data_IF_560006949079
#
_entry.id   IF_560006949079
#
_cell.length_a   1.000
_cell.length_b   1.000
_cell.length_c   1.000
_cell.angle_alpha   90.00
_cell.angle_beta   90.00
_cell.angle_gamma   90.00
#
_symmetry.space_group_name_H-M   'P 1'
#
loop_
_entity.id
_entity.type
_entity.pdbx_description
1 polymer ?
#
# COMPACT_ATOMS: atom_id res chain seq x y z
N UNK A 1 29.33 -18.40 -60.70
CA UNK A 1 29.08 -17.41 -61.43
C UNK A 1 27.49 -16.85 -60.79
N UNK A 2 27.04 -15.53 -60.75
CA UNK A 2 25.50 -15.61 -60.81
C UNK A 2 24.69 -15.30 -58.82
N UNK A 3 25.22 -14.82 -58.10
CA UNK A 3 24.52 -13.33 -58.35
C UNK A 3 23.10 -13.33 -58.62
N UNK A 4 22.68 -13.09 -56.89
CA UNK A 4 21.34 -12.28 -56.93
C UNK A 4 21.04 -11.99 -55.65
N UNK A 5 22.18 -10.82 -55.00
CA UNK A 5 21.16 -10.42 -53.83
C UNK A 5 19.93 -9.76 -53.75
N UNK A 6 18.72 -10.27 -52.93
CA UNK A 6 17.77 -9.99 -52.51
C UNK A 6 17.88 -8.60 -51.57
N UNK A 7 18.37 -7.58 -52.45
CA UNK A 7 18.43 -6.69 -51.44
C UNK A 7 17.04 -6.05 -50.77
N UNK A 8 16.89 -6.77 -49.70
CA UNK A 8 15.69 -6.98 -48.37
C UNK A 8 15.70 -5.21 -47.95
N UNK A 9 15.64 -4.25 -48.37
CA UNK A 9 15.39 -2.76 -47.90
C UNK A 9 14.00 -3.24 -47.37
N UNK A 10 14.11 -4.11 -45.98
CA UNK A 10 12.83 -3.81 -44.85
C UNK A 10 13.52 -2.37 -44.35
N UNK A 11 12.31 -1.62 -44.54
CA UNK A 11 12.15 -0.42 -43.35
C UNK A 11 12.53 -0.59 -41.97
N UNK A 12 13.80 -0.47 -41.88
CA UNK A 12 13.93 -0.47 -40.10
C UNK A 12 13.08 0.38 -39.69
N UNK A 13 11.88 -0.14 -39.38
CA UNK A 13 10.35 0.60 -38.41
C UNK A 13 11.77 0.87 -37.11
N UNK A 14 12.00 2.29 -37.02
CA UNK A 14 12.56 2.30 -35.83
C UNK A 14 11.60 1.81 -34.67
N UNK A 15 11.73 0.87 -34.39
CA UNK A 15 11.06 0.77 -32.58
C UNK A 15 11.02 1.64 -31.59
N UNK A 16 11.24 3.17 -31.92
CA UNK A 16 10.72 3.84 -30.89
C UNK A 16 9.70 3.55 -29.91
N UNK A 17 10.60 2.08 -29.16
CA UNK A 17 9.70 1.27 -28.26
C UNK A 17 9.27 2.88 -27.28
N UNK A 18 7.71 2.35 -27.08
CA UNK A 18 7.52 3.68 -26.27
C UNK A 18 8.42 3.98 -24.78
N UNK A 19 8.76 4.77 -24.68
CA UNK A 19 9.76 5.13 -23.25
C UNK A 19 9.45 4.48 -21.95
N UNK A 20 10.41 4.27 -21.28
CA UNK A 20 10.47 3.88 -20.52
C UNK A 20 9.13 4.68 -19.25
N UNK A 21 9.09 5.72 -19.42
CA UNK A 21 7.70 6.39 -18.73
C UNK A 21 6.72 6.09 -19.22
N UNK A 22 6.67 5.68 -20.37
CA UNK A 22 4.86 5.70 -21.08
C UNK A 22 4.74 3.74 -20.98
N UNK A 23 5.62 2.84 -21.07
CA UNK A 23 5.59 1.58 -20.43
C UNK A 23 5.29 1.67 -19.03
N UNK A 24 6.04 2.58 -17.91
CA UNK A 24 5.89 2.51 -16.81
C UNK A 24 4.19 2.83 -16.45
N UNK A 25 3.90 4.05 -17.01
CA UNK A 25 2.41 4.74 -17.17
C UNK A 25 1.71 3.38 -17.56
N UNK A 26 1.75 2.74 -18.74
CA UNK A 26 0.62 1.50 -19.10
C UNK A 26 0.61 0.37 -17.82
N UNK A 27 2.19 0.62 -17.30
CA UNK A 27 1.70 -0.56 -16.53
C UNK A 27 1.13 -0.62 -15.51
N UNK A 28 1.20 0.69 -15.27
CA UNK A 28 0.74 1.30 -13.66
C UNK A 28 -0.52 1.48 -14.10
N UNK A 29 -1.38 1.92 -15.13
CA UNK A 29 -2.20 2.04 -15.34
C UNK A 29 -3.11 0.59 -15.42
N UNK A 30 -2.41 -0.12 -16.29
CA UNK A 30 -2.92 -1.47 -16.18
C UNK A 30 -3.28 -2.30 -14.95
N UNK A 31 -2.33 -2.22 -14.14
CA UNK A 31 -2.52 -2.81 -12.38
C UNK A 31 -3.45 -2.32 -11.74
N UNK A 32 -3.79 -0.61 -11.91
CA UNK A 32 -4.61 -0.21 -11.22
C UNK A 32 -6.09 0.52 -11.47
N UNK A 33 -5.87 -0.06 -12.68
CA UNK A 33 -7.43 -0.17 -13.49
C UNK A 33 -8.23 -1.28 -12.93
N UNK A 34 -8.11 -2.14 -11.98
CA UNK A 34 -8.58 -2.93 -11.72
C UNK A 34 -8.25 -3.29 -10.10
N UNK A 35 -8.46 -2.00 -9.29
CA UNK A 35 -7.89 -2.26 -8.00
C UNK A 35 -7.98 -3.71 -7.05
N UNK A 36 -7.11 -4.26 -6.65
CA UNK A 36 -7.95 -5.98 -5.62
C UNK A 36 -8.20 -5.31 -4.61
N UNK A 37 -8.68 -5.66 -3.73
CA UNK A 37 -9.08 -5.35 -2.00
C UNK A 37 -7.87 -5.17 -1.40
N UNK A 38 -7.28 -5.07 -1.48
CA UNK A 38 -5.58 -5.39 -0.73
C UNK A 38 -5.41 -3.62 -1.07
N UNK A 39 -5.68 -2.85 -2.14
CA UNK A 39 -5.08 -1.35 -2.58
C UNK A 39 -5.99 -0.71 -1.87
N UNK A 40 -7.44 -1.17 -1.50
CA UNK A 40 -8.53 -0.39 -0.80
C UNK A 40 -7.95 -0.45 0.42
N UNK A 41 -7.78 -1.83 1.36
CA UNK A 41 -7.63 -1.37 2.62
C UNK A 41 -5.99 -0.79 2.90
N UNK A 42 -4.97 -0.72 1.85
CA UNK A 42 -3.57 0.35 1.80
C UNK A 42 -4.43 1.30 1.73
N UNK A 43 -5.33 1.77 1.13
CA UNK A 43 -6.17 3.29 0.40
C UNK A 43 -6.49 3.72 1.83
N UNK A 44 -7.39 3.15 2.64
CA UNK A 44 -8.04 2.87 3.79
C UNK A 44 -7.18 3.72 4.72
N UNK A 45 -5.95 3.04 5.06
CA UNK A 45 -4.58 3.04 6.09
C UNK A 45 -4.13 4.26 5.56
N UNK A 46 -3.64 4.66 4.22
CA UNK A 46 -3.56 5.84 4.28
C UNK A 46 -3.76 7.29 4.65
N UNK A 47 -5.65 7.01 4.42
CA UNK A 47 -6.56 8.05 4.44
C UNK A 47 -6.61 8.07 6.10
N UNK A 48 -5.98 7.29 6.98
CA UNK A 48 -6.51 6.67 8.12
C UNK A 48 -5.00 7.64 8.69
N UNK A 49 -3.88 7.27 8.01
CA UNK A 49 -2.96 8.51 8.72
C UNK A 49 -3.11 9.88 8.74
N UNK A 50 -3.51 10.11 7.21
CA UNK A 50 -3.90 11.54 7.14
C UNK A 50 -5.10 12.24 8.13
N UNK A 51 -5.81 11.79 8.15
CA UNK A 51 -6.96 12.16 9.66
C UNK A 51 -5.76 12.06 10.60
N UNK A 52 -5.64 10.99 11.18
CA UNK A 52 -4.51 10.45 12.55
C UNK A 52 -4.12 12.41 12.96
N UNK A 53 -3.19 12.82 11.47
CA UNK A 53 -1.72 14.03 11.63
C UNK A 53 -3.37 14.99 11.61
N UNK A 54 -3.95 14.84 10.52
CA UNK A 54 -4.95 16.15 10.48
C UNK A 54 -5.35 16.52 12.27
N UNK A 55 -5.61 14.95 13.25
CA UNK A 55 -6.40 15.20 14.36
C UNK A 55 -5.08 15.73 15.40
N UNK A 56 -4.09 15.48 14.98
CA UNK A 56 -2.63 15.56 16.05
C UNK A 56 -2.58 17.03 16.29
N UNK A 57 -2.93 18.01 14.98
CA UNK A 57 -2.70 19.12 14.91
C UNK A 57 -3.91 20.24 15.74
N UNK A 58 -5.01 19.42 15.92
CA UNK A 58 -5.59 19.77 17.18
C UNK A 58 -5.97 19.09 18.61
N UNK A 59 -5.58 18.27 18.53
CA UNK A 59 -5.70 17.69 20.23
C UNK A 59 -4.40 16.14 19.70
N UNK A 60 -3.51 15.73 20.06
CA UNK A 60 -2.17 14.96 20.13
C UNK A 60 -3.02 13.60 20.27
N UNK A 61 -3.83 13.72 21.47
CA UNK A 61 -4.11 12.12 22.24
C UNK A 61 -5.36 12.18 20.96
N UNK A 62 -6.25 12.59 20.52
CA UNK A 62 -7.10 12.53 19.37
C UNK A 62 -6.39 11.71 17.94
N UNK A 63 -5.47 12.28 17.78
CA UNK A 63 -4.22 12.38 16.85
C UNK A 63 -3.78 10.40 16.93
N UNK A 64 -3.38 10.42 18.08
CA UNK A 64 -2.88 9.05 18.49
C UNK A 64 -4.00 8.25 18.39
N UNK A 65 -4.97 7.96 19.31
CA UNK A 65 -5.99 7.30 19.08
C UNK A 65 -6.36 6.95 17.82
N UNK A 66 -6.44 8.07 17.05
CA UNK A 66 -6.74 7.18 15.71
C UNK A 66 -5.98 7.16 14.45
N UNK A 67 -4.42 7.25 14.97
CA UNK A 67 -3.18 6.55 14.39
C UNK A 67 -3.75 4.87 15.41
N UNK A 68 -3.69 4.73 16.22
CA UNK A 68 -3.62 3.14 16.60
C UNK A 68 -4.84 2.28 16.30
N UNK A 69 -5.85 2.99 16.03
CA UNK A 69 -6.79 2.71 15.45
C UNK A 69 -6.58 1.79 13.97
N UNK A 70 -5.49 2.47 13.31
CA UNK A 70 -4.95 1.53 11.87
C UNK A 70 -4.32 -0.09 12.28
N UNK A 71 -3.41 0.02 13.38
CA UNK A 71 -2.68 -1.22 13.60
C UNK A 71 -4.18 -2.65 14.04
N UNK A 72 -4.71 -2.01 14.80
CA UNK A 72 -5.52 -2.08 15.71
C UNK A 72 -6.36 -3.17 14.41
N UNK A 73 -7.26 -2.06 13.62
CA UNK A 73 -8.30 -2.09 12.65
C UNK A 73 -7.32 -3.79 11.74
N UNK A 74 -6.14 -3.75 11.37
CA UNK A 74 -5.56 -4.68 11.17
C UNK A 74 -5.14 -5.34 11.63
N UNK A 75 -5.29 -5.33 12.79
CA UNK A 75 -5.22 -7.04 13.55
C UNK A 75 -6.25 -7.81 13.52
N UNK A 76 -7.34 -6.97 13.72
CA UNK A 76 -8.84 -7.51 13.61
C UNK A 76 -9.37 -7.96 12.14
N UNK A 77 -8.91 -7.33 11.52
CA UNK A 77 -9.24 -7.88 10.17
C UNK A 77 -8.53 -9.38 9.45
N UNK A 78 -6.98 -9.28 10.02
CA UNK A 78 -6.27 -10.41 9.96
C UNK A 78 -6.38 -11.50 10.74
N UNK A 79 -7.41 -11.43 11.84
CA UNK A 79 -7.98 -12.73 12.61
C UNK A 79 -9.10 -12.89 12.19
N UNK A 80 -9.62 -12.26 11.57
CA UNK A 80 -11.51 -12.77 11.04
C UNK A 80 -10.94 -13.72 9.76
N UNK A 81 -12.06 -14.97 9.61
CA UNK A 81 -11.79 -16.14 8.51
C UNK A 81 -11.59 -15.80 7.43
N UNK A 82 -11.16 -16.53 6.19
CA UNK A 82 -11.55 -16.67 4.85
C UNK A 82 -12.25 -15.30 4.36
N UNK A 83 -12.15 -14.89 3.43
CA UNK A 83 -11.12 -14.80 2.65
C UNK A 83 -10.29 -13.52 3.32
N UNK A 84 -10.36 -12.79 4.75
CA UNK A 84 -10.09 -11.64 5.26
C UNK A 84 -8.74 -12.40 5.92
N UNK A 85 -8.66 -13.14 6.20
CA UNK A 85 -7.69 -13.52 7.43
C UNK A 85 -6.58 -14.08 6.10
N UNK A 86 -6.93 -14.08 4.71
CA UNK A 86 -5.91 -14.70 4.09
C UNK A 86 -4.97 -13.69 3.13
N UNK A 87 -5.40 -12.64 3.65
CA UNK A 87 -4.98 -11.65 2.16
C UNK A 87 -3.52 -11.20 2.72
N UNK A 88 -2.90 -12.10 3.35
CA UNK A 88 -1.30 -11.64 3.90
C UNK A 88 -0.99 -13.29 3.42
N UNK A 89 -0.45 -13.79 2.72
CA UNK A 89 -0.47 -15.60 2.36
C UNK A 89 0.83 -15.30 2.36
N UNK A 90 1.80 -14.63 2.63
CA UNK A 90 3.43 -15.05 2.44
C UNK A 90 3.71 -14.39 3.61
N UNK A 91 3.06 -13.97 5.08
CA UNK A 91 3.70 -13.80 6.38
C UNK A 91 2.72 -14.44 7.78
N UNK A 92 3.54 -14.60 8.64
CA UNK A 92 2.55 -15.72 9.79
C UNK A 92 1.93 -14.81 10.28
N UNK A 93 1.02 -15.30 10.12
CA UNK A 93 -0.62 -14.84 10.87
C UNK A 93 -0.31 -14.18 12.04
N UNK A 94 0.25 -15.02 13.50
CA UNK A 94 0.54 -15.28 14.25
C UNK A 94 1.60 -13.64 14.77
N UNK A 95 2.40 -13.29 13.88
CA UNK A 95 3.47 -12.56 14.07
C UNK A 95 2.66 -11.16 13.91
N UNK A 96 1.75 -11.33 12.72
CA UNK A 96 1.39 -9.73 11.97
C UNK A 96 0.76 -9.80 13.18
N UNK A 97 -0.40 -9.94 13.63
CA UNK A 97 -1.59 -9.76 14.96
C UNK A 97 -0.67 -9.34 15.76
N UNK A 98 -0.09 -10.12 16.23
CA UNK A 98 0.96 -9.50 17.58
C UNK A 98 1.60 -8.35 17.85
N UNK A 99 2.48 -8.44 16.31
CA UNK A 99 3.18 -6.73 16.12
C UNK A 99 2.06 -5.94 16.14
N UNK A 100 0.69 -5.77 15.07
CA UNK A 100 -0.37 -4.98 15.43
C UNK A 100 -0.64 -4.49 16.57
N UNK A 101 -0.86 -5.48 17.35
CA UNK A 101 -1.47 -5.21 18.76
C UNK A 101 -0.56 -4.34 19.62
N UNK A 102 0.83 -4.95 19.72
CA UNK A 102 1.53 -4.14 20.58
C UNK A 102 1.68 -3.01 19.53
N UNK A 103 1.80 -2.26 18.34
CA UNK A 103 1.75 -1.06 18.19
C UNK A 103 0.46 -0.23 18.51
N UNK A 104 -0.63 -1.35 18.50
CA UNK A 104 -1.86 -0.28 18.98
C UNK A 104 -1.82 -0.12 20.60
N UNK A 105 -1.21 -0.84 21.16
CA UNK A 105 -1.17 -0.83 22.58
C UNK A 105 -0.05 0.38 22.99
N UNK A 106 0.95 0.46 22.49
CA UNK A 106 2.18 1.78 22.36
C UNK A 106 1.50 3.05 21.97
N UNK A 107 0.41 3.22 21.06
CA UNK A 107 0.06 4.08 20.91
C UNK A 107 -1.08 4.77 21.43
N UNK A 108 -1.55 3.94 22.28
CA UNK A 108 -2.76 3.99 23.12
C UNK A 108 -2.08 4.44 24.33
N UNK A 109 -1.14 3.67 24.52
CA UNK A 109 -0.41 3.80 26.02
C UNK A 109 0.24 5.31 25.63
N UNK A 110 1.32 5.57 24.72
CA UNK A 110 1.60 6.95 24.46
C UNK A 110 0.53 8.35 24.46
N UNK A 111 -1.06 8.20 24.14
CA UNK A 111 -1.50 9.36 24.24
C UNK A 111 -2.09 9.36 25.64
N UNK A 112 -2.05 8.15 26.38
CA UNK A 112 -2.59 8.63 27.81
C UNK A 112 -1.61 9.06 28.94
N UNK A 113 -0.31 8.07 28.68
CA UNK A 113 1.16 8.93 29.14
C UNK A 113 1.75 10.36 28.67
N UNK A 114 1.61 10.72 27.57
CA UNK A 114 2.11 11.94 27.22
C UNK A 114 0.88 13.21 27.52
N UNK A 115 1.75 14.07 28.95
CA UNK A 115 0.92 14.96 29.10
C UNK A 115 0.50 15.98 28.65
N UNK A 116 -0.98 16.29 28.24
CA UNK A 116 -1.24 17.64 27.43
C UNK A 116 -0.56 18.59 28.31
N UNK A 117 0.55 19.06 26.97
CA UNK A 117 1.03 20.55 27.21
C UNK A 117 -0.18 21.70 26.45
N UNK A 118 -1.28 21.63 27.84
CA UNK A 118 -1.92 22.69 27.46
C UNK A 118 -2.18 23.27 28.94
#
# INVERSE_FOLDING_TARGET
>A
MSSTERTRTSPRHARRGRGALAKRWIYWKRRYSHPVSKDWVLLGCLAAIGVAAACAFIDFRLGAFVLAAVPGGLALMRSMPSPWGEFWVNRSKGVDILTCLIFTALLVGLAIVVPQSR
#
